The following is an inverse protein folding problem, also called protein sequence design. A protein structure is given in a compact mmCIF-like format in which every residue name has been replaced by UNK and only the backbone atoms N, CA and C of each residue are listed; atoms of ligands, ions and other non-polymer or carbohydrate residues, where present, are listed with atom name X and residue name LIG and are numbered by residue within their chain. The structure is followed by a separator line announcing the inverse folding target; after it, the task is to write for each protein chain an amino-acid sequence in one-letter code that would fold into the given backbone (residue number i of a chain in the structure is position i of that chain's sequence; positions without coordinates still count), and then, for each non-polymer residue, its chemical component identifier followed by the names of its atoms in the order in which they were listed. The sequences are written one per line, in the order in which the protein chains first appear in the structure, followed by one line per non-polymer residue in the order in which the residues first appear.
data_IF_385662471160
#
_entry.id   IF_385662471160
#
_cell.length_a   1.000
_cell.length_b   1.000
_cell.length_c   1.000
_cell.angle_alpha   90.00
_cell.angle_beta   90.00
_cell.angle_gamma   90.00
#
_symmetry.space_group_name_H-M   'P 1'
#
loop_
_entity.id
_entity.type
_entity.pdbx_description
1 polymer ?
#
# COMPACT_ATOMS: atom_id res chain seq x y z
N UNK A 1 8.36 8.38 -6.36
CA UNK A 1 9.89 7.52 -7.46
C UNK A 1 9.36 7.85 -9.23
N UNK A 2 8.04 7.44 -9.45
CA UNK A 2 8.08 7.58 -10.84
C UNK A 2 8.16 8.69 -11.31
N UNK A 3 7.83 10.47 -11.18
CA UNK A 3 8.32 11.75 -11.36
C UNK A 3 9.72 11.52 -11.72
N UNK A 4 10.71 10.97 -10.80
CA UNK A 4 12.13 11.21 -11.94
C UNK A 4 11.95 10.60 -12.84
N UNK A 5 11.16 9.14 -13.02
CA UNK A 5 11.90 8.71 -14.42
C UNK A 5 10.93 9.52 -15.78
N UNK A 6 9.72 9.86 -15.15
CA UNK A 6 9.17 10.57 -16.41
C UNK A 6 9.24 11.43 -16.34
N UNK A 7 10.11 12.44 -15.59
CA UNK A 7 10.56 13.92 -16.00
C UNK A 7 11.92 14.16 -16.27
N UNK A 8 12.62 12.97 -16.25
CA UNK A 8 14.02 13.26 -15.95
C UNK A 8 14.98 13.14 -17.62
N UNK A 9 13.94 12.96 -18.94
CA UNK A 9 13.86 12.96 -19.76
C UNK A 9 15.39 12.21 -20.33
N UNK A 10 15.31 10.47 -19.61
CA UNK A 10 16.62 9.70 -19.36
C UNK A 10 17.66 10.50 -18.67
N UNK A 11 16.94 11.32 -17.88
CA UNK A 11 18.56 11.62 -17.43
C UNK A 11 19.09 12.75 -18.00
N UNK A 12 18.75 13.71 -18.84
CA UNK A 12 18.99 14.94 -19.63
C UNK A 12 18.14 16.08 -19.20
N UNK A 13 17.25 16.23 -18.70
CA UNK A 13 16.30 17.04 -17.72
C UNK A 13 16.73 17.88 -16.33
N UNK A 14 17.75 17.00 -15.80
CA UNK A 14 17.96 17.52 -14.36
C UNK A 14 19.62 17.29 -14.20
N UNK A 15 20.35 18.12 -13.38
CA UNK A 15 21.64 18.29 -13.17
C UNK A 15 22.21 16.17 -12.37
N UNK A 16 22.82 15.95 -12.59
CA UNK A 16 23.65 14.62 -11.91
C UNK A 16 24.04 15.29 -10.47
N UNK A 17 23.40 14.39 -9.54
CA UNK A 17 23.87 15.96 -8.62
C UNK A 17 25.16 14.85 -7.98
N UNK A 18 25.51 13.97 -8.34
CA UNK A 18 26.81 13.95 -8.21
C UNK A 18 28.12 14.29 -8.34
N UNK A 19 28.10 14.94 -9.36
CA UNK A 19 28.67 16.82 -9.89
C UNK A 19 29.06 17.70 -9.05
N UNK A 20 27.93 17.48 -8.30
CA UNK A 20 28.21 18.09 -6.76
C UNK A 20 28.53 17.89 -5.71
N UNK A 21 28.72 16.73 -5.60
CA UNK A 21 29.59 16.29 -4.08
C UNK A 21 30.31 17.00 -3.21
N UNK A 22 31.24 18.55 -3.69
CA UNK A 22 31.79 19.20 -3.17
C UNK A 22 31.22 20.25 -2.26
N UNK A 23 29.58 20.46 -2.49
CA UNK A 23 28.63 20.74 -2.01
C UNK A 23 27.37 20.52 -1.20
N UNK A 24 27.18 19.04 -1.77
CA UNK A 24 26.13 18.17 -1.67
C UNK A 24 26.58 16.78 -0.84
N UNK A 25 27.05 16.78 0.82
CA UNK A 25 27.35 15.73 1.10
C UNK A 25 26.40 14.50 0.65
N UNK A 26 26.43 13.29 0.10
CA UNK A 26 26.03 12.18 -0.70
C UNK A 26 26.29 11.29 0.66
N UNK A 27 27.03 11.15 1.65
CA UNK A 27 26.98 10.15 2.60
C UNK A 27 26.07 10.09 3.82
N UNK A 28 25.71 11.26 4.08
CA UNK A 28 23.52 11.58 4.93
C UNK A 28 22.56 10.71 4.21
N UNK A 29 23.12 10.07 3.00
CA UNK A 29 22.06 9.33 2.57
C UNK A 29 22.21 7.49 2.54
N UNK A 30 20.81 7.14 2.78
CA UNK A 30 21.18 5.65 2.42
C UNK A 30 21.57 4.98 1.19
N UNK A 31 22.75 4.47 0.80
CA UNK A 31 23.22 4.15 -0.84
C UNK A 31 21.79 3.22 -1.42
N UNK A 32 21.10 2.28 -0.61
CA UNK A 32 20.03 1.87 -1.19
C UNK A 32 18.71 3.17 -1.58
N UNK A 33 18.97 4.12 -0.93
CA UNK A 33 17.74 5.34 -1.68
C UNK A 33 18.14 5.69 -2.46
N UNK A 34 19.63 6.29 -2.16
CA UNK A 34 20.14 7.16 -3.69
C UNK A 34 20.14 6.22 -5.03
N UNK A 35 20.16 4.50 -4.91
CA UNK A 35 20.49 4.00 -6.37
C UNK A 35 18.79 4.38 -6.78
N UNK A 36 17.77 4.26 -6.01
CA UNK A 36 16.50 4.45 -6.47
C UNK A 36 16.29 5.51 -7.32
N UNK A 37 17.04 6.37 -7.00
CA UNK A 37 16.87 8.27 -7.37
C UNK A 37 18.04 8.44 -8.36
N UNK A 38 18.40 7.37 -9.16
CA UNK A 38 19.08 7.21 -10.40
C UNK A 38 18.20 7.10 -11.67
N UNK A 39 18.90 7.82 -12.72
CA UNK A 39 18.33 7.27 -14.07
C UNK A 39 19.20 7.43 -15.39
N UNK A 40 19.10 6.46 -15.97
CA UNK A 40 20.68 6.39 -16.45
C UNK A 40 22.13 6.30 -15.89
N UNK A 41 22.48 5.51 -14.47
CA UNK A 41 23.03 5.60 -14.08
C UNK A 41 23.66 6.78 -13.51
N UNK A 42 22.78 8.22 -13.89
CA UNK A 42 23.10 9.72 -13.04
C UNK A 42 22.14 9.92 -12.01
N UNK A 43 22.35 10.25 -10.49
CA UNK A 43 21.84 10.79 -9.26
C UNK A 43 20.92 12.22 -9.84
N UNK A 44 19.73 12.23 -10.19
CA UNK A 44 18.21 12.95 -10.49
C UNK A 44 17.94 13.63 -9.19
N UNK A 45 18.17 13.09 -8.02
CA UNK A 45 17.16 13.49 -6.78
C UNK A 45 18.10 13.00 -4.92
N UNK A 46 17.74 13.60 -4.59
CA UNK A 46 18.39 12.79 -3.30
C UNK A 46 16.73 12.84 -2.28
N UNK A 47 16.88 11.12 -1.40
CA UNK A 47 15.36 11.14 -0.92
C UNK A 47 15.51 12.15 0.73
N UNK A 48 14.47 13.18 0.81
CA UNK A 48 14.50 13.66 1.97
C UNK A 48 13.41 12.83 2.83
N UNK A 49 13.06 11.85 2.35
CA UNK A 49 12.34 10.87 3.50
C UNK A 49 11.69 9.71 2.66
N UNK A 50 11.71 8.15 3.64
CA UNK A 50 11.52 7.47 3.16
C UNK A 50 9.97 6.77 4.13
N UNK A 51 9.09 6.42 3.39
CA UNK A 51 7.85 6.20 4.31
C UNK A 51 7.81 4.46 3.57
N UNK A 52 6.95 4.19 4.52
CA UNK A 52 6.48 2.85 4.08
C UNK A 52 4.97 2.53 4.64
N UNK A 53 4.12 1.59 3.56
CA UNK A 53 2.74 1.23 3.88
C UNK A 53 2.97 0.40 5.01
N UNK A 54 2.07 0.56 6.15
CA UNK A 54 1.89 -0.03 7.26
C UNK A 54 0.06 -0.39 7.37
N UNK A 55 -0.58 -1.45 7.90
CA UNK A 55 -1.81 -1.04 8.57
C UNK A 55 -2.10 -0.78 9.61
N UNK A 56 -2.80 -0.03 9.81
CA UNK A 56 -3.00 0.79 11.08
C UNK A 56 -4.73 0.34 11.99
N UNK A 57 -4.72 0.07 13.01
CA UNK A 57 -5.51 -0.25 13.49
C UNK A 57 -6.21 0.17 14.65
N UNK A 58 -7.75 0.69 14.64
CA UNK A 58 -8.51 1.32 15.55
C UNK A 58 -8.78 0.06 16.51
N UNK A 59 -7.60 -0.42 17.87
CA UNK A 59 -7.90 -1.08 18.80
C UNK A 59 -8.61 -0.70 19.63
N UNK A 60 -9.91 0.24 19.97
CA UNK A 60 -10.53 0.83 20.83
C UNK A 60 -12.01 -0.23 19.82
N UNK A 61 -12.30 -0.18 18.55
CA UNK A 61 -13.46 -0.82 17.82
C UNK A 61 -12.77 -2.44 17.83
N UNK A 62 -11.75 -2.53 18.00
CA UNK A 62 -11.57 -4.21 18.02
C UNK A 62 -11.74 -4.85 19.39
N UNK A 63 -11.80 -3.98 20.23
CA UNK A 63 -11.99 -4.37 21.70
C UNK A 63 -13.35 -4.56 21.84
N UNK A 64 -13.93 -3.46 21.63
CA UNK A 64 -15.77 -3.35 21.76
C UNK A 64 -16.72 -4.36 20.78
N UNK A 65 -15.64 -5.16 19.32
CA UNK A 65 -15.83 -6.25 18.97
C UNK A 65 -15.74 -7.46 19.28
N UNK A 66 -14.88 -8.03 20.58
CA UNK A 66 -14.02 -8.74 20.82
C UNK A 66 -13.34 -9.49 20.20
N UNK A 67 -12.79 -8.74 19.33
CA UNK A 67 -11.26 -9.51 18.76
C UNK A 67 -9.52 -9.24 18.77
N UNK A 68 -9.13 -9.72 18.47
CA UNK A 68 -7.61 -9.19 18.79
C UNK A 68 -7.15 -8.62 17.38
N UNK A 69 -5.96 -7.83 17.38
CA UNK A 69 -5.60 -6.95 16.28
C UNK A 69 -5.32 -8.22 15.34
N UNK A 70 -5.09 -8.56 13.92
CA UNK A 70 -4.75 -9.08 13.08
C UNK A 70 -2.90 -8.92 12.46
N UNK A 71 -2.80 -10.47 13.19
CA UNK A 71 -0.93 -10.85 12.91
C UNK A 71 -0.93 -11.43 11.33
N UNK A 72 -1.80 -12.16 11.13
CA UNK A 72 -1.59 -13.38 9.71
C UNK A 72 -3.15 -13.18 9.01
N UNK A 73 -3.01 -14.09 7.66
CA UNK A 73 -4.52 -13.67 6.80
C UNK A 73 -5.43 -14.84 7.68
N UNK A 74 -5.52 -15.59 8.33
CA UNK A 74 -6.17 -16.36 9.36
C UNK A 74 -7.16 -15.73 10.05
N UNK A 75 -6.43 -14.86 10.41
CA UNK A 75 -6.46 -13.98 12.33
C UNK A 75 -7.38 -12.54 11.05
N UNK A 76 -6.99 -12.15 10.01
CA UNK A 76 -7.83 -11.27 9.86
C UNK A 76 -8.77 -11.73 8.84
N UNK A 77 -9.16 -12.59 8.15
CA UNK A 77 -10.09 -13.59 8.24
C UNK A 77 -11.45 -13.62 8.82
N UNK A 78 -10.93 -13.90 10.37
CA UNK A 78 -11.59 -14.30 11.59
C UNK A 78 -12.24 -12.57 12.43
N UNK A 79 -11.24 -11.53 12.01
CA UNK A 79 -11.58 -10.36 12.46
C UNK A 79 -13.06 -10.05 11.18
N UNK A 80 -12.81 -10.74 10.23
CA UNK A 80 -14.07 -9.99 9.20
C UNK A 80 -15.03 -10.46 9.47
N UNK A 81 -15.26 -11.95 10.32
CA UNK A 81 -16.63 -12.51 10.52
C UNK A 81 -16.81 -12.23 11.97
N UNK A 82 -16.43 -12.00 12.97
CA UNK A 82 -16.44 -11.17 13.94
C UNK A 82 -17.04 -10.01 14.41
N UNK A 83 -16.34 -8.82 13.11
CA UNK A 83 -16.82 -7.44 13.10
C UNK A 83 -18.18 -7.65 12.34
N UNK A 84 -18.73 -8.43 11.05
CA UNK A 84 -19.86 -9.13 10.52
C UNK A 84 -20.78 -9.52 11.93
N UNK A 85 -20.45 -10.22 12.60
CA UNK A 85 -21.35 -10.81 13.23
C UNK A 85 -21.58 -9.88 14.46
N UNK A 86 -21.12 -8.67 14.54
CA UNK A 86 -21.28 -7.33 15.28
C UNK A 86 -22.09 -6.72 14.96
N UNK A 87 -21.73 -5.91 13.76
CA UNK A 87 -22.72 -5.65 13.02
C UNK A 87 -22.23 -5.14 11.66
N UNK A 88 -23.30 -5.20 10.91
CA UNK A 88 -23.00 -5.51 9.28
C UNK A 88 -22.10 -4.27 8.33
N UNK A 89 -22.09 -2.94 9.39
CA UNK A 89 -21.75 -1.44 9.08
C UNK A 89 -20.35 -1.57 9.20
N UNK A 90 -19.74 -2.41 10.04
CA UNK A 90 -18.43 -2.61 10.46
C UNK A 90 -17.38 -3.28 9.76
N UNK A 91 -16.25 -2.96 9.43
CA UNK A 91 -15.20 -3.72 8.74
C UNK A 91 -13.97 -3.51 9.44
N UNK A 92 -12.92 -4.61 9.81
CA UNK A 92 -12.13 -4.45 10.53
C UNK A 92 -10.98 -3.51 9.48
N UNK A 93 -10.79 -3.46 7.94
CA UNK A 93 -10.10 -2.70 6.88
C UNK A 93 -11.16 -2.11 5.77
N UNK A 94 -10.31 -0.67 5.61
CA UNK A 94 -10.89 0.23 4.65
C UNK A 94 -10.03 -0.05 4.14
N UNK A 95 -10.14 -0.14 2.41
CA UNK A 95 -9.15 -0.06 1.32
C UNK A 95 -10.06 0.48 0.14
N UNK A 96 -9.04 1.54 -0.08
CA UNK A 96 -9.62 2.41 -1.51
C UNK A 96 -9.35 1.46 -2.59
N UNK A 97 -9.70 1.78 -3.90
CA UNK A 97 -9.00 1.34 -5.09
C UNK A 97 -7.80 0.94 -5.57
N UNK A 98 -7.43 2.20 -5.09
CA UNK A 98 -5.55 1.97 -5.27
C UNK A 98 -4.96 1.48 -3.96
N UNK A 99 -5.53 1.42 -2.57
CA UNK A 99 -4.72 0.46 -1.64
C UNK A 99 -4.99 -0.91 -1.76
N UNK A 100 -6.32 -1.34 -2.51
CA UNK A 100 -6.61 -2.61 -2.74
C UNK A 100 -5.44 -2.87 -4.00
N UNK A 101 -5.03 -2.44 -4.99
CA UNK A 101 -3.89 -2.51 -5.74
C UNK A 101 -2.70 -2.50 -5.53
N UNK A 102 -2.36 -2.31 -4.46
CA UNK A 102 -1.06 -1.47 -3.55
C UNK A 102 -0.85 -3.23 -2.62
N UNK A 103 -1.71 -3.49 -2.17
CA UNK A 103 -2.29 -4.70 -1.29
C UNK A 103 -2.05 -6.18 -2.37
N UNK A 104 -2.67 -5.77 -3.59
CA UNK A 104 -2.85 -7.06 -4.60
C UNK A 104 -1.00 -7.33 -4.59
N UNK A 105 -0.30 -6.25 -5.15
CA UNK A 105 1.08 -6.22 -5.54
C UNK A 105 1.89 -6.81 -4.25
N UNK A 106 1.97 -6.01 -3.32
CA UNK A 106 1.99 -7.01 -1.80
C UNK A 106 1.99 -8.47 -1.68
N UNK A 107 0.54 -8.69 -1.59
CA UNK A 107 0.09 -10.24 -1.34
C UNK A 107 0.85 -10.98 -2.67
N UNK A 108 1.13 -10.56 -3.87
CA UNK A 108 2.02 -11.78 -4.87
C UNK A 108 3.00 -11.54 -4.56
N UNK A 109 3.94 -10.61 -4.22
CA UNK A 109 5.44 -10.22 -4.07
C UNK A 109 5.89 -11.00 -2.61
N UNK A 110 4.87 -11.78 -1.50
CA UNK A 110 4.62 -12.29 -0.30
C UNK A 110 4.72 -13.85 -0.65
N UNK A 111 3.79 -13.88 -1.63
CA UNK A 111 3.52 -15.38 -2.12
C UNK A 111 4.62 -16.33 -3.02
N UNK A 112 4.65 -15.30 -3.80
CA UNK A 112 5.75 -15.98 -5.17
C UNK A 112 7.29 -15.35 -4.85
N UNK A 113 7.57 -14.50 -3.82
CA UNK A 113 8.90 -13.70 -3.51
C UNK A 113 9.79 -13.28 -4.55
N UNK A 114 9.17 -12.47 -5.56
CA UNK A 114 9.46 -11.85 -7.13
C UNK A 114 8.79 -10.43 -7.19
N UNK A 115 9.59 -9.48 -7.56
CA UNK A 115 8.99 -8.04 -7.37
C UNK A 115 7.93 -7.90 -8.77
N UNK A 116 7.01 -7.29 -8.31
CA UNK A 116 5.85 -6.91 -9.58
C UNK A 116 6.42 -6.71 -10.88
N UNK A 117 7.83 -5.50 -10.60
CA UNK A 117 8.39 -4.95 -12.19
C UNK A 117 9.95 -5.21 -11.94
N UNK A 118 10.38 -5.89 -12.79
CA UNK A 118 11.47 -6.09 -12.73
C UNK A 118 12.74 -5.23 -14.46
N UNK A 119 13.20 -5.02 -14.53
CA UNK A 119 13.93 -4.48 -15.70
C UNK A 119 13.27 -3.73 -16.39
N UNK A 120 12.02 -2.90 -16.14
CA UNK A 120 10.52 -2.57 -17.30
C UNK A 120 9.73 -3.78 -17.59
N UNK A 121 9.96 -5.14 -16.87
CA UNK A 121 9.00 -5.85 -17.47
C UNK A 121 7.90 -6.51 -16.18
N UNK A 122 6.68 -6.57 -15.98
CA UNK A 122 5.83 -7.26 -15.41
C UNK A 122 6.05 -8.59 -15.49
N UNK A 123 6.44 -9.04 -14.33
CA UNK A 123 7.24 -10.38 -13.95
C UNK A 123 6.06 -11.58 -13.01
N UNK A 124 4.96 -11.47 -13.21
CA UNK A 124 4.19 -12.22 -12.86
C UNK A 124 2.92 -12.59 -14.17
N UNK A 125 2.87 -14.09 -14.47
CA UNK A 125 1.86 -14.14 -15.34
C UNK A 125 0.18 -14.19 -14.93
N UNK A 126 -0.65 -14.39 -15.80
CA UNK A 126 -1.85 -13.77 -15.89
C UNK A 126 -2.68 -14.91 -14.88
N UNK A 127 -2.50 -16.15 -14.52
CA UNK A 127 -2.57 -16.93 -13.45
C UNK A 127 -1.91 -16.42 -11.96
N UNK A 128 -0.73 -16.04 -11.97
CA UNK A 128 -0.75 -15.67 -10.56
C UNK A 128 -1.03 -13.67 -10.15
N UNK A 129 -1.31 -13.00 -11.22
CA UNK A 129 -2.67 -11.93 -11.36
C UNK A 129 -3.70 -12.47 -10.72
N UNK A 130 -4.30 -13.22 -11.54
CA UNK A 130 -5.54 -14.24 -11.03
C UNK A 130 -5.88 -14.02 -9.70
N UNK A 131 -4.49 -15.11 -9.18
CA UNK A 131 -4.42 -15.38 -7.97
C UNK A 131 -4.87 -14.39 -6.32
N UNK A 132 -3.93 -13.12 -6.98
CA UNK A 132 -3.87 -11.77 -6.23
C UNK A 132 -5.42 -11.19 -6.50
N UNK A 133 -6.00 -11.45 -7.52
CA UNK A 133 -7.60 -10.55 -7.42
C UNK A 133 -8.74 -11.76 -6.83
N UNK A 134 -8.16 -13.15 -6.59
CA UNK A 134 -8.90 -14.44 -5.97
C UNK A 134 -8.95 -13.79 -4.58
N UNK A 135 -7.82 -13.34 -4.22
CA UNK A 135 -7.25 -12.43 -2.66
C UNK A 135 -7.98 -11.79 -2.46
N UNK A 136 -8.26 -10.52 -2.85
CA UNK A 136 -9.08 -9.05 -3.35
C UNK A 136 -10.71 -9.28 -2.72
N UNK A 137 -10.96 -10.26 -3.89
CA UNK A 137 -12.28 -10.79 -3.76
C UNK A 137 -12.73 -11.55 -2.50
N UNK A 138 -11.87 -12.67 -1.97
CA UNK A 138 -12.08 -13.10 -0.28
C UNK A 138 -12.43 -12.16 0.80
N UNK A 139 -11.65 -10.94 0.90
CA UNK A 139 -11.13 -10.32 1.76
C UNK A 139 -12.50 -9.41 1.79
N UNK A 140 -13.20 -8.74 0.42
CA UNK A 140 -14.67 -8.83 0.24
C UNK A 140 -15.42 -9.70 0.50
N UNK A 141 -15.19 -10.88 0.28
CA UNK A 141 -16.96 -12.17 0.41
C UNK A 141 -16.19 -12.65 2.69
N UNK A 142 -15.32 -12.10 2.46
CA UNK A 142 -14.97 -12.61 4.44
C UNK A 142 -15.16 -11.47 5.23
N UNK A 143 -16.36 -10.01 4.63
CA UNK A 143 -16.61 -9.07 5.30
C UNK A 143 -15.28 -8.57 5.85
N UNK A 144 -13.92 -8.60 5.49
CA UNK A 144 -12.74 -7.92 5.80
C UNK A 144 -12.28 -6.61 5.33
N UNK A 145 -13.32 -6.25 4.22
CA UNK A 145 -13.30 -5.13 3.37
C UNK A 145 -14.45 -5.03 2.68
N UNK A 146 -14.74 -3.47 2.83
CA UNK A 146 -16.07 -2.69 2.00
C UNK A 146 -15.87 -3.42 0.65
N UNK A 147 -17.32 -3.63 -0.22
CA UNK A 147 -17.17 -3.86 -1.44
C UNK A 147 -16.99 -2.82 -1.85
N UNK A 148 -16.06 -2.49 -2.98
CA UNK A 148 -15.48 -1.39 -3.71
C UNK A 148 -16.72 0.13 -4.49
N UNK A 149 -17.82 -0.18 -4.17
CA UNK A 149 -18.82 0.21 -5.01
C UNK A 149 -19.50 0.87 -3.42
N UNK A 150 -19.15 0.30 -1.96
CA UNK A 150 -19.67 1.28 -0.85
C UNK A 150 -18.46 1.70 -0.63
N UNK A 151 -17.43 1.36 -0.45
CA UNK A 151 -15.74 2.60 0.26
C UNK A 151 -16.35 3.73 -0.87
N UNK A 152 -15.98 3.49 -2.45
CA UNK A 152 -16.55 4.87 -3.22
C UNK A 152 -17.18 5.70 -2.86
N UNK A 153 -18.78 5.22 -2.44
CA UNK A 153 -19.99 5.71 -1.82
C UNK A 153 -19.48 6.63 -0.74
N UNK A 154 -19.04 5.98 0.15
CA UNK A 154 -18.64 6.43 1.51
C UNK A 154 -17.23 7.80 1.73
N UNK A 155 -16.39 7.38 0.96
CA UNK A 155 -15.52 8.17 0.99
C UNK A 155 -15.54 9.30 -0.46
N UNK A 156 -15.72 10.24 -0.24
CA UNK A 156 -15.69 11.42 -0.74
C UNK A 156 -14.77 12.35 -1.14
N UNK A 157 -13.43 12.53 -0.05
CA UNK A 157 -12.56 12.84 -0.27
C UNK A 157 -11.07 12.52 0.17
N UNK A 158 -11.41 12.47 1.39
CA UNK A 158 -10.38 11.56 2.58
C UNK A 158 -10.96 10.53 3.24
N UNK A 159 -9.99 10.00 3.96
CA UNK A 159 -10.88 8.49 4.89
C UNK A 159 -10.24 9.74 6.07
N UNK A 160 -9.55 10.82 6.55
CA UNK A 160 -9.69 11.63 7.75
C UNK A 160 -11.22 12.29 8.05
N UNK A 161 -12.41 12.63 6.54
CA UNK A 161 -13.53 13.37 6.30
C UNK A 161 -14.54 12.63 6.43
N UNK A 162 -13.96 11.11 6.86
CA UNK A 162 -14.70 10.17 6.60
C UNK A 162 -15.77 9.49 7.45
N UNK A 163 -17.27 9.70 7.80
CA UNK A 163 -18.67 9.66 8.76
C UNK A 163 -17.89 8.17 9.51
N UNK A 164 -17.98 6.83 8.57
CA UNK A 164 -17.86 5.71 9.28
C UNK A 164 -16.24 5.44 9.83
N UNK A 165 -15.37 5.97 9.20
CA UNK A 165 -13.76 5.91 9.90
C UNK A 165 -13.85 6.99 11.41
N UNK A 166 -14.64 7.78 11.09
CA UNK A 166 -14.47 9.00 12.42
C UNK A 166 -15.62 8.31 13.69
N UNK A 167 -15.99 7.55 13.09
CA UNK A 167 -17.84 7.11 13.98
C UNK A 167 -16.37 5.45 14.49
N UNK A 168 -15.54 5.10 13.80
CA UNK A 168 -14.93 4.03 13.83
C UNK A 168 -15.35 2.65 13.67
N UNK A 169 -16.57 2.59 12.49
CA UNK A 169 -16.72 1.47 11.70
C UNK A 169 -16.42 1.10 10.55
N UNK A 170 -15.57 1.95 10.22
CA UNK A 170 -13.78 1.41 9.69
C UNK A 170 -12.99 0.94 10.33
N UNK A 171 -12.65 0.00 11.09
CA UNK A 171 -11.59 0.07 11.95
C UNK A 171 -9.65 -0.26 11.91
N UNK A 172 -9.63 -0.41 10.38
CA UNK A 172 -7.92 0.15 10.05
C UNK A 172 -7.58 0.02 8.83
N UNK A 173 -6.78 0.48 8.28
CA UNK A 173 -6.22 1.21 6.98
C UNK A 173 -4.90 0.59 6.72
#
# INVERSE_FOLDING_TARGET
WNWIESYSGNGTNFANLEDYSDVLDLTQFPSDALELCKVDGKLMAVPVALTGRLFYWNKTTFDEVGVDLPTDEASLFAAGEAFKAYNEDYYPLALSEYDRMIFLVYYLESVYGKPWVENGEVQYTEEEIATGMDFINKLEDGHVIPTLATINGDMADSLDKNAKWIDGKYAGI
#
